data_IF_713232056622
#
_entry.id   IF_713232056622
#
_cell.length_a   1.000
_cell.length_b   1.000
_cell.length_c   1.000
_cell.angle_alpha   90.00
_cell.angle_beta   90.00
_cell.angle_gamma   90.00
#
_symmetry.space_group_name_H-M   'P 1'
#
loop_
_entity.id
_entity.type
_entity.pdbx_description
1 polymer ?
#
# COMPACT_ATOMS: atom_id res chain seq x y z
N UNK A 1 -2.56 -9.89 -11.00
CA UNK A 1 -1.61 -9.17 -10.20
C UNK A 1 -0.73 -9.96 -9.13
N UNK A 2 0.53 -9.77 -9.45
CA UNK A 2 1.74 -10.74 -8.53
C UNK A 2 1.59 -9.91 -6.83
N UNK A 3 0.90 -10.38 -6.04
CA UNK A 3 1.07 -10.07 -4.84
C UNK A 3 2.45 -10.49 -4.02
N UNK A 4 3.06 -9.59 -3.08
CA UNK A 4 4.39 -10.21 -2.51
C UNK A 4 3.93 -9.24 -1.17
N UNK A 5 3.95 -10.17 0.06
CA UNK A 5 3.85 -9.91 1.83
C UNK A 5 5.57 -9.61 1.82
N UNK A 6 5.87 -7.79 2.34
CA UNK A 6 6.94 -7.38 2.96
C UNK A 6 7.08 -7.61 4.48
N UNK A 7 6.48 -7.63 5.21
CA UNK A 7 6.12 -7.06 6.75
C UNK A 7 4.51 -7.92 6.82
N UNK A 8 4.35 -8.53 7.82
CA UNK A 8 3.36 -9.49 8.10
C UNK A 8 2.69 -9.26 9.37
N UNK A 9 3.43 -8.18 10.03
CA UNK A 9 2.52 -7.28 11.36
C UNK A 9 2.62 -8.58 12.58
N UNK A 10 4.08 -8.54 12.23
CA UNK A 10 4.32 -9.62 13.83
C UNK A 10 3.47 -9.75 15.56
N UNK A 11 2.83 -8.41 15.86
CA UNK A 11 1.90 -8.33 16.41
C UNK A 11 0.52 -8.88 16.25
N UNK A 12 0.10 -9.06 15.35
CA UNK A 12 -1.61 -9.19 15.28
C UNK A 12 -1.43 -11.31 15.29
N UNK A 13 -2.54 -11.31 15.88
CA UNK A 13 -3.32 -12.72 15.91
C UNK A 13 -3.12 -13.27 14.63
N UNK A 14 -3.04 -14.58 14.17
CA UNK A 14 -2.38 -14.64 13.23
C UNK A 14 -3.69 -14.87 12.30
N UNK A 15 -4.85 -15.40 12.64
CA UNK A 15 -5.78 -15.35 12.28
C UNK A 15 -6.18 -13.59 11.31
N UNK A 16 -5.84 -12.91 12.57
CA UNK A 16 -7.02 -11.98 11.82
C UNK A 16 -5.04 -11.04 10.66
N UNK A 17 -4.34 -11.48 11.05
CA UNK A 17 -2.79 -11.16 9.72
C UNK A 17 -3.28 -12.21 8.78
N UNK A 18 -3.73 -13.55 8.64
CA UNK A 18 -4.20 -14.46 7.39
C UNK A 18 -5.39 -13.47 6.43
N UNK A 19 -5.99 -13.08 7.40
CA UNK A 19 -7.66 -13.11 7.13
C UNK A 19 -6.62 -11.70 5.76
N UNK A 20 -6.49 -10.73 6.71
CA UNK A 20 -6.29 -9.07 6.24
C UNK A 20 -5.03 -9.46 4.99
N UNK A 21 -4.06 -10.50 4.67
CA UNK A 21 -3.43 -10.70 3.87
C UNK A 21 -4.33 -10.88 2.74
N UNK A 22 -4.97 -12.02 2.69
CA UNK A 22 -5.64 -12.82 1.99
C UNK A 22 -6.85 -11.92 1.16
N UNK A 23 -7.31 -10.73 1.70
CA UNK A 23 -8.56 -10.22 1.30
C UNK A 23 -8.08 -8.68 0.71
N UNK A 24 -6.44 -8.35 1.16
CA UNK A 24 -5.78 -7.49 0.05
C UNK A 24 -5.24 -8.42 -1.16
N UNK A 25 -4.80 -9.45 -0.79
CA UNK A 25 -4.31 -10.12 -2.05
C UNK A 25 -5.22 -10.31 -2.83
N UNK A 26 -6.67 -10.70 -2.75
CA UNK A 26 -7.46 -10.72 -3.67
C UNK A 26 -8.29 -9.73 -4.38
N UNK A 27 -8.11 -8.34 -3.55
CA UNK A 27 -8.78 -7.39 -3.91
C UNK A 27 -8.00 -6.93 -5.13
N UNK A 28 -6.63 -7.05 -5.04
CA UNK A 28 -5.12 -6.61 -5.70
C UNK A 28 -5.23 -7.86 -6.75
N UNK A 29 -5.51 -8.89 -6.86
CA UNK A 29 -5.80 -10.00 -8.48
C UNK A 29 -7.16 -9.74 -8.51
N UNK A 30 -7.98 -9.17 -7.98
CA UNK A 30 -8.99 -8.40 -8.55
C UNK A 30 -9.06 -7.71 -9.74
N UNK A 31 -7.44 -7.03 -9.96
CA UNK A 31 -8.03 -5.19 -11.12
C UNK A 31 -7.26 -6.32 -12.15
N UNK A 32 -7.50 -6.43 -13.15
CA UNK A 32 -7.32 -7.25 -14.34
C UNK A 32 -7.52 -6.03 -15.40
N UNK A 33 -6.83 -6.47 -16.59
CA UNK A 33 -7.12 -5.59 -18.19
C UNK A 33 -6.98 -6.81 -19.15
N UNK A 34 -6.47 -7.71 -19.27
CA UNK A 34 -6.52 -8.06 -20.64
C UNK A 34 -6.53 -9.82 -20.23
N UNK A 35 -7.23 -10.81 -20.79
CA UNK A 35 -7.95 -12.19 -20.03
C UNK A 35 -7.71 -12.54 -18.92
N UNK A 36 -8.12 -11.65 -18.32
CA UNK A 36 -8.16 -12.45 -16.38
C UNK A 36 -6.76 -11.98 -15.69
N UNK A 37 -5.98 -11.60 -16.62
CA UNK A 37 -4.37 -10.86 -15.90
C UNK A 37 -4.55 -9.28 -15.94
N UNK A 38 -3.48 -8.84 -14.84
CA UNK A 38 -3.05 -7.70 -14.79
C UNK A 38 -1.95 -6.82 -15.79
N UNK A 39 -2.17 -7.19 -17.24
CA UNK A 39 -1.09 -6.42 -18.14
C UNK A 39 -1.31 -5.32 -18.69
N UNK A 40 -0.03 -4.18 -18.46
CA UNK A 40 0.14 -2.90 -18.45
C UNK A 40 0.40 -2.64 -19.68
N UNK A 41 -0.05 -1.40 -20.73
CA UNK A 41 0.85 -1.15 -21.97
C UNK A 41 1.66 0.03 -21.58
N UNK A 42 2.99 -0.39 -21.87
CA UNK A 42 4.15 0.54 -21.43
C UNK A 42 4.62 1.16 -22.24
N UNK A 43 3.96 1.31 -23.25
CA UNK A 43 4.55 1.76 -24.54
C UNK A 43 4.79 3.41 -24.41
N UNK A 44 6.26 3.97 -24.75
CA UNK A 44 6.56 5.44 -24.56
C UNK A 44 5.61 6.17 -25.29
N UNK A 45 4.75 7.48 -24.83
CA UNK A 45 3.96 8.51 -25.55
C UNK A 45 4.39 9.26 -24.96
N UNK A 46 4.10 10.09 -26.05
CA UNK A 46 4.94 11.94 -25.91
C UNK A 46 3.25 12.44 -26.20
N UNK A 47 3.52 14.71 -25.89
CA UNK A 47 2.46 14.66 -25.83
C UNK A 47 3.95 16.32 -26.30
N UNK A 48 2.72 17.22 -26.73
CA UNK A 48 3.75 19.11 -27.44
C UNK A 48 2.59 19.38 -25.97
N UNK A 49 3.97 20.35 -25.37
CA UNK A 49 3.30 21.21 -24.57
C UNK A 49 2.84 22.68 -25.24
N UNK A 50 2.37 23.82 -24.34
CA UNK A 50 2.41 24.70 -24.76
C UNK A 50 3.55 25.72 -25.25
N UNK A 51 4.39 25.32 -24.79
CA UNK A 51 5.98 25.35 -25.15
C UNK A 51 6.43 24.92 -26.83
N UNK A 52 5.45 24.25 -27.45
CA UNK A 52 5.73 23.64 -28.71
C UNK A 52 6.53 22.52 -28.18
N UNK A 53 7.69 21.91 -26.82
CA UNK A 53 8.23 21.39 -26.83
C UNK A 53 7.36 19.99 -26.56
N UNK A 54 7.90 18.84 -27.58
CA UNK A 54 7.04 17.36 -27.44
C UNK A 54 8.40 16.81 -25.80
N UNK A 55 7.12 16.27 -25.06
CA UNK A 55 7.75 15.76 -23.63
C UNK A 55 6.83 14.52 -23.66
N UNK A 56 7.70 13.47 -23.17
CA UNK A 56 7.20 12.18 -22.70
C UNK A 56 6.32 12.34 -22.17
N UNK A 57 4.90 11.40 -21.82
CA UNK A 57 3.31 12.01 -20.97
C UNK A 57 3.47 10.40 -20.07
N UNK A 58 2.35 10.41 -19.39
CA UNK A 58 2.06 9.15 -18.29
C UNK A 58 0.49 8.91 -19.16
N UNK A 59 0.93 7.60 -19.55
CA UNK A 59 -0.65 7.15 -20.46
C UNK A 59 -1.95 6.11 -19.49
N UNK A 60 -1.03 5.76 -18.23
CA UNK A 60 -2.18 4.99 -17.57
C UNK A 60 -2.23 5.56 -15.84
N UNK A 61 -3.68 5.65 -15.36
CA UNK A 61 -4.01 6.67 -14.36
C UNK A 61 -3.63 5.40 -13.24
N UNK A 62 -3.38 6.50 -12.05
CA UNK A 62 -3.37 6.09 -11.26
C UNK A 62 -4.48 5.48 -10.21
N UNK A 63 -5.82 6.56 -10.10
CA UNK A 63 -6.99 6.23 -9.79
C UNK A 63 -7.87 5.32 -10.78
N UNK A 64 -7.13 4.42 -11.69
CA UNK A 64 -7.52 3.33 -12.20
C UNK A 64 -7.45 1.95 -10.95
N UNK A 65 -6.16 2.05 -10.83
CA UNK A 65 -5.62 0.85 -9.67
C UNK A 65 -6.41 1.63 -8.20
N UNK A 66 -6.34 2.15 -7.63
CA UNK A 66 -7.08 2.81 -6.56
C UNK A 66 -8.38 2.72 -6.25
N UNK A 67 -9.23 3.20 -7.27
CA UNK A 67 -10.59 3.02 -7.38
C UNK A 67 -11.19 1.11 -7.76
N UNK A 68 -10.44 0.25 -8.29
CA UNK A 68 -10.18 -1.00 -8.36
C UNK A 68 -10.68 -1.75 -7.18
N UNK A 69 -9.20 -1.22 -6.83
CA UNK A 69 -8.57 -1.64 -5.43
C UNK A 69 -9.99 -1.64 -4.20
N UNK A 70 -10.36 -0.44 -3.96
CA UNK A 70 -11.13 0.01 -3.03
C UNK A 70 -12.61 -0.57 -3.09
N UNK A 71 -12.98 -0.52 -4.53
CA UNK A 71 -14.03 -1.10 -5.06
C UNK A 71 -14.50 -2.69 -4.35
N UNK A 72 -13.46 -3.47 -4.86
CA UNK A 72 -13.11 -4.91 -4.57
C UNK A 72 -12.90 -5.35 -3.08
N UNK A 73 -12.63 -4.58 -2.08
CA UNK A 73 -12.29 -4.34 -0.89
C UNK A 73 -13.48 -4.46 0.05
N UNK A 74 -14.54 -3.40 -0.54
CA UNK A 74 -15.47 -2.93 -0.13
C UNK A 74 -16.57 -4.59 -0.86
N UNK A 75 -16.34 -5.56 -1.29
CA UNK A 75 -17.00 -6.64 -1.77
C UNK A 75 -17.29 -7.82 -0.48
N UNK A 76 -16.00 -7.57 0.48
CA UNK A 76 -15.27 -8.19 1.31
C UNK A 76 -16.93 -7.78 2.78
N UNK A 77 -16.65 -8.75 3.41
CA UNK A 77 -18.00 -8.86 4.65
C UNK A 77 -17.08 -7.91 5.59
N UNK A 78 -17.77 -7.05 6.64
CA UNK A 78 -16.42 -6.16 7.19
C UNK A 78 -15.50 -5.28 6.79
N UNK A 79 -15.83 -5.43 5.62
CA UNK A 79 -14.71 -4.62 4.69
C UNK A 79 -15.19 -2.97 4.12
N UNK A 80 -14.77 -1.84 3.82
CA UNK A 80 -14.91 -0.38 3.09
C UNK A 80 -14.00 -0.25 2.39
N UNK A 81 -14.36 -0.07 0.86
CA UNK A 81 -13.29 0.95 0.02
C UNK A 81 -13.17 2.27 0.66
N UNK A 82 -12.83 2.99 -0.19
CA UNK A 82 -12.92 4.61 0.36
C UNK A 82 -13.67 5.00 1.36
N UNK A 83 -13.09 5.46 3.00
CA UNK A 83 -14.17 5.91 3.81
C UNK A 83 -13.65 7.07 4.85
N UNK A 84 -14.23 7.88 5.04
CA UNK A 84 -14.20 8.72 5.97
C UNK A 84 -13.71 8.33 7.56
N UNK A 85 -12.77 8.52 7.96
CA UNK A 85 -12.25 8.19 9.56
C UNK A 85 -12.12 9.40 10.28
N UNK A 86 -12.63 10.09 11.33
CA UNK A 86 -12.26 11.05 11.89
C UNK A 86 -11.75 12.53 11.08
N UNK A 87 -12.43 12.49 10.13
CA UNK A 87 -11.69 13.64 8.80
C UNK A 87 -11.08 13.53 8.20
N UNK A 88 -10.51 11.87 8.41
CA UNK A 88 -9.08 12.12 7.16
C UNK A 88 -9.87 11.26 6.22
N UNK A 89 -9.45 10.93 5.04
CA UNK A 89 -9.53 9.59 4.27
C UNK A 89 -8.61 8.86 3.93
N UNK A 90 -9.10 7.36 3.76
CA UNK A 90 -8.43 6.38 4.09
C UNK A 90 -8.70 5.63 2.96
N UNK A 91 -8.13 4.73 2.28
CA UNK A 91 -8.33 3.90 0.80
C UNK A 91 -9.26 2.52 1.73
N UNK A 92 -9.27 2.26 3.08
CA UNK A 92 -10.01 0.76 3.16
C UNK A 92 -9.90 0.97 4.86
N UNK A 93 -10.90 -0.09 5.34
CA UNK A 93 -10.99 -0.64 6.48
C UNK A 93 -11.41 -1.79 6.25
N UNK A 94 -10.78 -3.04 7.10
CA UNK A 94 -10.83 -3.88 7.22
C UNK A 94 -11.44 -4.31 8.46
N UNK A 95 -12.59 -4.73 9.23
CA UNK A 95 -13.16 -5.13 10.70
C UNK A 95 -13.21 -6.72 10.36
N UNK A 96 -12.62 -7.05 11.74
CA UNK A 96 -13.10 -8.37 11.86
C UNK A 96 -13.01 -8.84 13.48
N UNK A 97 -13.92 -9.90 13.71
CA UNK A 97 -14.37 -10.32 15.00
C UNK A 97 -13.59 -11.75 15.29
N UNK A 98 -12.83 -11.74 15.87
CA UNK A 98 -12.22 -13.30 16.34
C UNK A 98 -12.07 -13.33 17.60
N UNK A 99 -11.86 -15.19 17.84
CA UNK A 99 -11.87 -15.69 19.49
C UNK A 99 -10.34 -16.21 19.40
N UNK A 100 -9.80 -14.87 20.31
CA UNK A 100 -8.23 -14.84 20.78
C UNK A 100 -7.86 -14.69 21.96
N UNK A 101 -7.08 -14.84 22.25
CA UNK A 101 -5.82 -14.27 23.31
C UNK A 101 -4.81 -13.16 22.61
N UNK A 102 -5.76 -12.09 23.41
CA UNK A 102 -4.74 -11.23 23.48
C UNK A 102 -3.85 -10.65 24.71
N UNK A 103 -2.79 -10.14 24.93
CA UNK A 103 -1.96 -9.81 25.93
C UNK A 103 -1.81 -8.57 26.38
N UNK A 104 -1.90 -7.95 27.91
CA UNK A 104 -2.06 -6.98 28.31
C UNK A 104 -0.64 -6.86 29.47
N UNK A 105 0.07 -5.67 29.72
CA UNK A 105 1.23 -5.71 30.41
C UNK A 105 0.74 -5.57 31.84
N UNK A 106 1.00 -6.40 33.24
CA UNK A 106 0.77 -6.10 34.24
C UNK A 106 0.98 -4.95 35.00
N UNK A 107 2.46 -4.82 34.69
CA UNK A 107 2.95 -3.36 35.24
C UNK A 107 3.27 -2.76 34.08
N UNK A 108 2.75 -1.54 33.69
CA UNK A 108 2.79 -0.20 32.78
C UNK A 108 4.05 0.28 33.05
N UNK A 109 4.78 0.57 33.98
CA UNK A 109 6.05 0.56 34.49
C UNK A 109 7.19 -0.06 33.65
N UNK A 110 6.83 -1.19 33.52
CA UNK A 110 7.72 -2.00 33.27
C UNK A 110 7.86 -2.32 31.76
N UNK A 111 6.65 -0.93 31.06
CA UNK A 111 7.50 -1.55 29.68
C UNK A 111 8.86 -1.07 28.87
N UNK A 112 9.23 -0.30 29.46
CA UNK A 112 10.93 0.41 28.88
C UNK A 112 11.27 -1.41 29.03
N UNK A 113 11.02 -1.77 30.18
CA UNK A 113 11.95 -3.41 30.13
C UNK A 113 11.98 -4.30 29.07
N UNK A 114 10.56 -4.82 28.60
CA UNK A 114 10.18 -5.11 27.70
C UNK A 114 10.73 -4.75 26.14
N UNK A 115 10.25 -3.37 26.07
CA UNK A 115 11.29 -2.67 25.07
C UNK A 115 12.59 -2.69 24.45
N UNK A 116 13.22 -2.84 25.82
CA UNK A 116 15.02 -2.76 25.84
C UNK A 116 15.03 -4.19 25.36
N UNK A 117 14.76 -5.25 25.72
CA UNK A 117 15.21 -6.44 25.66
C UNK A 117 14.59 -6.62 24.43
N UNK A 118 13.39 -6.39 24.18
CA UNK A 118 12.96 -6.11 22.43
C UNK A 118 13.94 -5.86 21.54
N UNK A 119 14.35 -4.84 21.96
CA UNK A 119 15.63 -3.75 21.12
C UNK A 119 16.77 -4.61 20.94
N UNK A 120 17.38 -5.13 22.19
CA UNK A 120 18.45 -5.77 22.01
C UNK A 120 18.78 -7.41 21.35
N UNK A 121 17.47 -8.02 21.47
CA UNK A 121 17.17 -9.43 20.37
C UNK A 121 16.90 -9.20 19.19
N UNK A 122 16.56 -8.28 18.56
CA UNK A 122 16.36 -8.37 17.32
C UNK A 122 17.08 -6.95 16.74
N UNK A 123 18.50 -6.46 17.21
CA UNK A 123 19.35 -6.26 16.98
C UNK A 123 19.50 -4.76 16.66
N UNK A 124 18.30 -3.81 17.28
CA UNK A 124 17.88 -2.60 16.58
C UNK A 124 19.07 -1.42 17.06
N UNK A 125 18.73 -0.68 16.53
CA UNK A 125 19.48 0.91 17.13
C UNK A 125 18.71 1.05 18.55
N UNK A 126 19.20 1.56 19.55
CA UNK A 126 18.61 2.38 21.12
C UNK A 126 17.90 3.04 20.61
N UNK A 127 17.87 4.19 19.45
CA UNK A 127 17.13 5.09 18.83
C UNK A 127 15.58 4.61 18.53
N UNK A 128 15.58 3.24 18.47
CA UNK A 128 14.36 2.72 17.74
C UNK A 128 13.23 3.01 19.03
N UNK A 129 13.25 2.85 20.35
CA UNK A 129 12.72 3.20 21.97
C UNK A 129 11.66 4.23 21.42
N UNK A 130 12.16 5.54 20.55
CA UNK A 130 11.37 6.75 20.23
C UNK A 130 9.81 6.28 19.22
N UNK A 131 10.11 5.19 18.53
CA UNK A 131 8.91 4.40 17.87
C UNK A 131 8.20 3.33 18.36
N UNK A 132 9.00 2.76 18.99
CA UNK A 132 8.39 1.66 19.47
C UNK A 132 7.66 1.60 21.24
N UNK A 133 7.89 2.58 21.57
CA UNK A 133 7.17 2.95 22.66
C UNK A 133 5.51 3.36 22.53
N UNK A 134 5.58 4.40 21.82
CA UNK A 134 4.14 4.36 21.27
C UNK A 134 3.04 3.22 20.62
N UNK A 135 4.26 2.94 20.17
CA UNK A 135 3.10 1.08 19.46
C UNK A 135 3.14 0.25 20.64
N UNK A 136 4.27 -0.17 21.26
CA UNK A 136 3.96 -1.09 22.66
C UNK A 136 3.19 -0.49 23.66
N UNK A 137 3.23 0.42 24.34
CA UNK A 137 2.11 1.13 25.03
C UNK A 137 0.65 1.27 24.49
N UNK A 138 0.12 1.54 23.17
CA UNK A 138 -0.99 1.44 22.67
C UNK A 138 -1.44 -0.39 22.70
N UNK A 139 -0.41 -0.66 21.84
CA UNK A 139 -0.80 -2.70 22.12
C UNK A 139 -1.03 -3.20 23.58
N UNK A 140 -0.24 -2.75 24.31
CA UNK A 140 -0.05 -3.63 25.62
C UNK A 140 -0.99 -3.14 26.86
N UNK A 141 -0.65 -1.64 26.84
CA UNK A 141 -1.10 -1.32 28.23
C UNK A 141 -2.68 -0.73 27.47
N UNK A 142 -2.49 -0.41 26.46
CA UNK A 142 -4.33 0.34 26.30
C UNK A 142 -4.76 -0.72 25.95
N UNK A 143 -5.51 -1.61 24.80
CA UNK A 143 -5.86 -2.33 23.84
C UNK A 143 -5.81 -4.33 24.47
N UNK A 144 -4.80 -4.66 24.71
CA UNK A 144 -4.64 -6.20 25.13
C UNK A 144 -5.19 -6.86 24.09
N UNK A 145 -5.00 -6.90 23.08
CA UNK A 145 -5.42 -7.43 22.02
C UNK A 145 -4.83 -8.22 21.03
N UNK A 146 -3.09 -7.61 21.63
CA UNK A 146 -2.44 -8.63 20.65
C UNK A 146 -1.18 -9.63 21.01
N UNK A 147 -0.48 -9.94 20.60
CA UNK A 147 0.40 -11.71 20.76
C UNK A 147 1.55 -11.18 21.35
N UNK A 148 2.11 -11.94 21.84
CA UNK A 148 3.29 -11.64 22.24
C UNK A 148 4.85 -12.77 22.23
N UNK A 149 4.48 -13.62 20.89
CA UNK A 149 5.31 -14.82 20.62
C UNK A 149 6.39 -13.92 20.15
N UNK A 150 6.36 -12.52 19.36
CA UNK A 150 7.84 -12.52 18.96
C UNK A 150 8.47 -11.74 19.93
N UNK A 151 8.21 -11.59 21.58
CA UNK A 151 8.55 -10.87 22.59
C UNK A 151 9.97 -12.00 23.20
N UNK A 152 11.14 -10.91 23.54
CA UNK A 152 11.83 -12.51 24.38
C UNK A 152 11.21 -12.92 25.23
N UNK A 153 11.46 -14.14 25.78
CA UNK A 153 11.31 -15.64 26.72
C UNK A 153 11.44 -14.43 27.72
N UNK A 154 12.32 -14.06 28.53
CA UNK A 154 12.75 -13.69 29.88
C UNK A 154 11.30 -12.40 30.41
N UNK A 155 10.77 -11.24 29.36
CA UNK A 155 10.02 -10.75 29.37
C UNK A 155 8.58 -11.14 28.89
N UNK A 156 7.75 -12.57 28.65
CA UNK A 156 7.07 -12.69 28.38
C UNK A 156 6.41 -12.65 29.86
N UNK A 157 6.90 -13.12 30.77
CA UNK A 157 6.01 -13.62 32.09
C UNK A 157 5.38 -11.74 33.17
N UNK A 158 5.64 -10.47 32.11
CA UNK A 158 5.07 -9.55 32.17
C UNK A 158 4.09 -8.97 32.14
N UNK A 159 3.40 -10.31 31.09
CA UNK A 159 1.93 -9.80 30.60
C UNK A 159 1.19 -10.88 30.91
N UNK A 160 -0.23 -10.54 31.03
CA UNK A 160 -1.10 -11.16 31.43
C UNK A 160 -2.27 -11.64 30.20
N UNK A 161 -2.66 -12.82 30.19
CA UNK A 161 -3.30 -13.20 28.86
C UNK A 161 -5.15 -12.46 29.29
N UNK A 162 -5.33 -11.92 28.14
CA UNK A 162 -6.92 -11.44 28.14
C UNK A 162 -7.44 -12.23 27.46
N UNK A 163 -8.47 -13.38 27.34
CA UNK A 163 -9.17 -14.19 26.07
C UNK A 163 -10.16 -13.74 26.04
N UNK A 164 -10.62 -13.67 25.16
CA UNK A 164 -12.17 -13.57 24.55
C UNK A 164 -12.51 -13.13 23.03
N UNK A 165 -13.99 -12.85 22.85
CA UNK A 165 -14.19 -12.09 21.31
C UNK A 165 -13.41 -10.89 21.06
N UNK A 166 -12.75 -10.09 20.20
CA UNK A 166 -12.26 -9.18 20.47
C UNK A 166 -12.45 -8.73 18.49
N UNK A 167 -12.54 -7.46 18.63
CA UNK A 167 -12.82 -6.56 17.24
C UNK A 167 -12.00 -6.25 16.69
N UNK A 168 -11.06 -6.34 15.68
CA UNK A 168 -10.11 -5.44 15.05
C UNK A 168 -10.32 -4.92 13.80
N UNK A 169 -9.61 -3.65 13.47
CA UNK A 169 -10.38 -2.53 13.00
C UNK A 169 -8.43 -2.71 12.55
N UNK A 170 -8.64 -2.73 11.14
CA UNK A 170 -7.32 -2.38 10.13
C UNK A 170 -7.38 -1.51 9.38
N UNK A 171 -7.10 -0.17 8.99
CA UNK A 171 -6.57 0.60 8.69
C UNK A 171 -5.74 0.53 6.96
N UNK A 172 -6.44 0.81 5.99
CA UNK A 172 -5.70 0.26 4.43
C UNK A 172 -5.42 1.68 3.99
N UNK A 173 -4.07 1.78 3.28
CA UNK A 173 -3.36 3.04 2.58
C UNK A 173 -2.69 2.49 1.12
N UNK A 174 -3.30 2.90 -0.02
CA UNK A 174 -2.96 2.12 -1.22
C UNK A 174 -2.35 3.28 -2.21
N UNK A 175 -1.60 2.79 -1.82
CA UNK A 175 -0.48 4.30 -2.37
C UNK A 175 0.35 4.37 -3.89
N UNK A 176 0.09 4.62 -4.71
CA UNK A 176 0.55 4.74 -6.19
C UNK A 176 1.19 6.32 -6.53
N UNK A 177 1.30 7.14 -5.36
CA UNK A 177 2.04 8.40 -5.83
C UNK A 177 3.82 8.19 -5.23
N UNK A 178 4.05 9.52 -4.76
CA UNK A 178 5.41 9.87 -4.43
C UNK A 178 5.96 8.48 -3.01
N UNK A 179 6.91 8.38 -3.26
CA UNK A 179 7.52 7.74 -1.99
C UNK A 179 7.48 8.82 -0.55
N UNK A 180 7.27 10.06 -1.01
CA UNK A 180 7.08 10.91 0.26
C UNK A 180 5.51 10.74 0.79
N UNK A 181 4.54 10.17 -0.40
CA UNK A 181 3.19 10.14 0.05
C UNK A 181 2.63 9.04 1.07
N UNK A 182 3.78 7.62 0.87
CA UNK A 182 3.58 6.44 1.76
C UNK A 182 4.00 7.21 3.16
N UNK A 183 4.95 7.97 3.73
CA UNK A 183 5.43 8.11 4.48
C UNK A 183 4.51 9.34 5.08
N UNK A 184 3.45 9.75 4.16
CA UNK A 184 2.14 10.64 5.14
C UNK A 184 1.24 9.70 5.33
N UNK A 185 0.70 8.48 4.65
CA UNK A 185 0.11 7.14 4.72
C UNK A 185 0.83 6.84 6.11
N UNK A 186 1.50 6.47 6.20
CA UNK A 186 2.44 5.79 7.51
C UNK A 186 1.60 6.58 8.73
N UNK A 187 2.35 8.31 8.70
CA UNK A 187 1.65 8.71 9.93
C UNK A 187 -0.20 9.44 9.94
N UNK A 188 -0.53 9.02 8.65
CA UNK A 188 -1.89 8.89 9.18
C UNK A 188 -2.57 7.63 9.56
N UNK A 189 -1.91 6.65 9.47
CA UNK A 189 -2.03 5.13 9.91
C UNK A 189 -1.95 5.35 11.36
N UNK A 190 -0.68 5.65 11.94
CA UNK A 190 -0.02 6.00 13.17
C UNK A 190 -1.11 6.95 14.05
N UNK A 191 -1.62 7.91 13.27
CA UNK A 191 -2.62 8.93 14.05
C UNK A 191 -3.78 8.61 14.63
N UNK A 192 -4.40 7.91 13.56
CA UNK A 192 -5.52 7.12 13.44
C UNK A 192 -4.99 5.56 14.85
N UNK A 193 -4.05 5.12 14.98
CA UNK A 193 -3.85 4.02 15.82
C UNK A 193 -4.02 4.82 17.05
N UNK A 194 -3.09 6.15 16.99
CA UNK A 194 -2.68 6.78 18.63
C UNK A 194 -4.22 7.49 18.90
N UNK A 195 -5.14 7.59 18.42
CA UNK A 195 -6.25 7.66 18.93
C UNK A 195 -7.36 6.60 19.28
N UNK A 196 -7.28 5.00 19.21
CA UNK A 196 -7.96 4.11 19.19
C UNK A 196 -8.55 3.88 18.21
N UNK A 197 -8.48 4.18 17.24
CA UNK A 197 -10.04 4.16 15.82
C UNK A 197 -9.10 3.23 14.78
N UNK A 198 -8.04 2.62 15.12
CA UNK A 198 -7.51 1.37 14.25
C UNK A 198 -6.79 0.65 14.90
N UNK A 199 -6.63 -0.75 14.85
CA UNK A 199 -5.77 -1.54 15.59
C UNK A 199 -4.84 -1.75 15.01
N UNK A 200 -4.07 -1.77 13.54
CA UNK A 200 -2.86 -1.99 12.63
C UNK A 200 -3.09 -1.30 11.14
N UNK A 201 -2.61 -0.81 10.66
CA UNK A 201 -2.24 -0.43 9.58
C UNK A 201 -1.88 -1.10 8.36
N UNK A 202 -2.49 -1.11 7.52
CA UNK A 202 -1.91 -2.36 6.04
C UNK A 202 -1.68 -0.62 4.90
N UNK A 203 -0.04 -0.66 4.55
CA UNK A 203 0.22 -0.14 3.70
C UNK A 203 0.35 -0.54 2.42
N UNK A 204 -0.08 -0.89 1.12
CA UNK A 204 -0.07 -1.19 -0.33
C UNK A 204 0.48 -0.52 -0.97
N UNK A 205 1.68 -0.78 -1.64
CA UNK A 205 2.18 -0.23 -2.95
C UNK A 205 3.16 -1.01 -4.16
N UNK A 206 3.48 -0.58 -4.52
CA UNK A 206 4.02 -1.51 -6.27
C UNK A 206 5.28 -1.75 -5.72
N UNK A 207 6.39 -3.59 -5.47
CA UNK A 207 6.72 -4.05 -5.17
C UNK A 207 8.58 -3.43 -5.53
N UNK A 208 8.49 -2.84 -6.88
CA UNK A 208 9.81 -2.82 -7.65
C UNK A 208 10.13 -1.59 -8.05
N UNK A 209 10.23 -0.87 -8.07
CA UNK A 209 10.95 0.85 -8.91
C UNK A 209 10.83 0.28 -10.23
N UNK A 210 11.73 -0.62 -10.66
CA UNK A 210 12.11 -0.74 -12.03
C UNK A 210 11.56 -1.24 -13.24
N UNK A 211 10.93 -2.31 -12.07
CA UNK A 211 10.18 -4.01 -13.15
C UNK A 211 8.70 -3.13 -13.28
N UNK A 212 8.31 -2.87 -12.21
CA UNK A 212 6.78 -2.68 -11.75
C UNK A 212 6.18 -0.62 -11.84
N UNK A 213 6.68 -0.01 -10.95
CA UNK A 213 6.16 1.09 -10.43
C UNK A 213 6.39 2.09 -11.73
N UNK A 214 7.83 2.61 -12.30
CA UNK A 214 8.36 2.69 -13.56
C UNK A 214 7.67 2.44 -15.06
N UNK A 215 7.28 1.22 -14.94
CA UNK A 215 6.56 0.38 -16.44
C UNK A 215 5.12 0.71 -15.73
N UNK A 216 4.45 0.73 -14.65
CA UNK A 216 2.52 1.25 -15.00
C UNK A 216 2.82 2.72 -15.55
N UNK A 217 3.71 3.45 -14.75
CA UNK A 217 3.62 4.87 -15.10
C UNK A 217 5.27 5.21 -15.72
N UNK A 218 5.36 5.13 -16.86
CA UNK A 218 6.69 5.32 -17.95
C UNK A 218 6.48 6.83 -17.03
N UNK A 219 8.05 7.77 -16.88
CA UNK A 219 8.25 8.88 -16.93
C UNK A 219 7.87 9.82 -15.89
N UNK A 220 6.77 9.20 -14.69
CA UNK A 220 6.74 9.76 -13.24
C UNK A 220 8.17 8.64 -12.70
N UNK A 221 9.24 9.76 -12.58
CA UNK A 221 10.51 9.46 -11.23
C UNK A 221 10.06 9.01 -10.10
N UNK A 222 9.10 9.60 -9.74
CA UNK A 222 8.71 10.41 -8.43
C UNK A 222 7.87 8.52 -7.51
N UNK A 223 7.30 7.67 -8.40
CA UNK A 223 6.52 6.72 -7.91
C UNK A 223 6.68 5.87 -6.97
N UNK A 224 6.11 5.74 -5.62
CA UNK A 224 6.83 5.05 -4.49
C UNK A 224 7.19 3.20 -5.08
N UNK A 225 7.59 3.05 -4.05
CA UNK A 225 7.82 1.69 -4.20
C UNK A 225 8.14 0.48 -2.78
N UNK A 226 7.90 -0.48 -2.37
CA UNK A 226 8.67 -1.06 -1.36
C UNK A 226 9.83 -0.93 -1.36
N UNK A 227 10.82 -1.36 -2.23
CA UNK A 227 12.40 -1.07 -3.08
C UNK A 227 12.64 0.08 -2.13
N UNK A 228 11.79 1.14 -2.67
CA UNK A 228 12.30 2.61 -2.32
C UNK A 228 12.44 3.13 -0.47
N UNK A 229 11.44 2.53 -0.30
CA UNK A 229 11.10 2.63 1.56
C UNK A 229 11.99 2.05 2.10
N UNK A 230 12.52 0.74 1.41
CA UNK A 230 13.29 -0.35 2.41
C UNK A 230 14.64 0.58 2.15
N UNK A 231 15.15 1.17 1.45
CA UNK A 231 16.35 2.11 1.21
C UNK A 231 16.41 3.13 2.22
N UNK A 232 15.11 3.64 2.42
CA UNK A 232 14.83 4.46 3.67
C UNK A 232 14.49 3.83 4.75
N UNK A 233 14.70 3.07 5.11
CA UNK A 233 14.65 2.14 6.25
C UNK A 233 13.30 2.65 7.13
N UNK A 234 12.05 2.46 6.29
CA UNK A 234 11.13 3.07 6.53
C UNK A 234 10.56 2.18 7.94
N UNK A 235 10.84 0.80 8.28
CA UNK A 235 10.29 0.63 9.00
C UNK A 235 10.81 0.92 10.51
N UNK A 236 11.90 1.34 10.54
CA UNK A 236 12.40 2.49 11.71
C UNK A 236 11.65 3.59 12.13
N UNK A 237 10.65 3.97 11.36
CA UNK A 237 9.71 4.89 11.48
C UNK A 237 8.71 4.81 12.01
N UNK A 238 7.81 3.72 11.65
CA UNK A 238 6.38 2.28 12.33
C UNK A 238 6.39 2.73 13.81
N UNK A 239 5.77 3.36 14.24
CA UNK A 239 4.87 3.60 15.29
C UNK A 239 3.61 2.91 15.34
N UNK A 240 3.48 2.01 14.99
CA UNK A 240 2.02 0.97 14.77
C UNK A 240 2.27 -0.53 14.27
N UNK A 241 1.56 -1.45 14.81
CA UNK A 241 1.40 -2.96 13.79
C UNK A 241 1.02 -2.57 12.20
N UNK A 242 2.10 -2.92 11.71
CA UNK A 242 2.03 -2.80 10.29
C UNK A 242 1.77 -3.85 9.34
N UNK A 243 1.03 -4.39 8.16
CA UNK A 243 1.05 -5.25 7.33
C UNK A 243 1.77 -4.54 5.84
N UNK A 244 2.70 -4.93 5.41
CA UNK A 244 2.92 -3.95 4.26
C UNK A 244 2.84 -4.98 3.15
N UNK A 245 2.23 -4.70 1.55
CA UNK A 245 2.10 -5.61 0.62
C UNK A 245 2.20 -5.03 -0.55
N UNK A 246 2.88 -5.66 -1.40
CA UNK A 246 3.59 -5.11 -2.66
C UNK A 246 2.96 -5.83 -3.83
N UNK A 247 2.61 -4.93 -5.24
CA UNK A 247 2.20 -5.49 -5.87
C UNK A 247 3.29 -5.17 -7.80
N UNK A 248 3.28 -6.19 -7.90
CA UNK A 248 3.46 -5.88 -9.79
C UNK A 248 2.64 -6.45 -10.52
N UNK A 249 2.29 -5.50 -12.05
CA UNK A 249 1.93 -6.18 -13.07
C UNK A 249 2.08 -7.89 -13.33
N UNK A 250 1.18 -8.64 -14.00
CA UNK A 250 1.12 -9.99 -14.55
C UNK A 250 2.47 -9.67 -15.77
N UNK A 251 2.59 -9.08 -16.08
CA UNK A 251 2.92 -9.03 -17.91
C UNK A 251 2.86 -7.49 -18.03
N UNK A 252 3.64 -6.94 -19.30
CA UNK A 252 3.60 -5.34 -20.19
C UNK A 252 3.48 -6.04 -21.76
N UNK A 253 2.68 -5.46 -22.38
CA UNK A 253 2.01 -5.82 -23.59
C UNK A 253 1.94 -4.20 -24.20
N UNK A 254 2.44 -3.58 -25.11
CA UNK A 254 1.84 -2.81 -26.25
C UNK A 254 0.53 -2.73 -26.98
N UNK A 255 0.32 -3.74 -27.17
CA UNK A 255 -1.06 -3.86 -27.50
C UNK A 255 -2.20 -4.10 -26.62
N UNK A 256 -2.14 -3.78 -25.22
CA UNK A 256 -3.22 -3.72 -24.10
C UNK A 256 -3.37 -2.32 -24.07
N UNK A 257 -5.17 -2.50 -23.49
CA UNK A 257 -5.59 -1.01 -23.17
C UNK A 257 -4.41 0.01 -22.15
N UNK A 258 -4.69 1.26 -22.25
CA UNK A 258 -4.05 2.00 -20.84
C UNK A 258 -5.31 2.30 -19.94
N UNK A 259 -4.79 2.48 -18.59
CA UNK A 259 -5.74 2.47 -17.56
C UNK A 259 -5.75 4.00 -17.60
N UNK A 260 -7.47 4.34 -17.70
CA UNK A 260 -8.33 5.02 -17.36
C UNK A 260 -8.93 5.96 -16.35
N UNK A 261 -8.89 7.30 -16.11
CA UNK A 261 -8.74 7.93 -15.04
C UNK A 261 -10.68 7.43 -14.29
N UNK A 262 -11.22 7.06 -15.07
CA UNK A 262 -12.66 6.38 -14.50
C UNK A 262 -12.94 5.26 -13.70
N UNK A 263 -11.97 4.78 -14.12
CA UNK A 263 -11.24 3.13 -13.55
C UNK A 263 -12.06 2.21 -14.78
N UNK A 264 -11.92 2.59 -15.81
CA UNK A 264 -12.34 1.98 -16.79
C UNK A 264 -11.06 1.69 -17.80
N UNK A 265 -10.75 0.92 -19.48
CA UNK A 265 -9.82 0.80 -20.10
C UNK A 265 -10.16 1.61 -20.94
N UNK A 266 -9.09 2.40 -21.78
CA UNK A 266 -9.08 2.83 -22.53
C UNK A 266 -8.12 2.75 -23.80
N UNK A 267 -8.62 3.18 -25.19
CA UNK A 267 -7.24 2.53 -26.60
C UNK A 267 -7.11 4.20 -26.95
N UNK A 268 -5.78 4.71 -27.35
CA UNK A 268 -5.55 5.57 -28.24
C UNK A 268 -6.15 5.52 -29.48
N UNK A 269 -7.24 6.49 -30.38
CA UNK A 269 -7.87 6.37 -31.17
C UNK A 269 -6.66 7.28 -32.67
N UNK A 270 -6.38 6.07 -33.27
CA UNK A 270 -5.44 6.66 -34.50
C UNK A 270 -6.71 7.58 -35.07
N UNK A 271 -5.84 9.06 -35.48
CA UNK A 271 -6.01 9.54 -36.66
C UNK A 271 -5.36 9.89 -37.88
N UNK A 272 -4.79 8.78 -38.44
CA UNK A 272 -3.83 8.69 -39.58
C UNK A 272 -3.08 9.69 -40.04
N UNK A 273 -3.22 10.75 -38.97
CA UNK A 273 -1.70 12.05 -39.75
C UNK A 273 -0.69 11.68 -38.42
N UNK A 274 0.31 12.46 -39.01
CA UNK A 274 1.95 12.78 -38.73
C UNK A 274 1.73 13.49 -38.16
N UNK A 275 2.93 13.93 -37.08
CA UNK A 275 3.64 15.52 -36.66
C UNK A 275 3.99 16.02 -38.02
N UNK A 276 4.42 17.27 -37.37
CA UNK A 276 5.05 18.16 -38.27
C UNK A 276 6.88 17.67 -39.02
N UNK A 277 7.32 16.87 -37.88
CA UNK A 277 8.59 16.47 -38.35
C UNK A 277 8.41 15.19 -39.46
N UNK A 278 7.26 14.55 -39.12
CA UNK A 278 6.95 13.02 -39.62
C UNK A 278 7.53 11.91 -39.03
N UNK A 279 8.44 12.43 -37.37
CA UNK A 279 8.74 11.34 -36.49
C UNK A 279 7.35 10.81 -35.64
N UNK A 280 6.83 11.32 -35.74
CA UNK A 280 5.18 10.71 -34.91
C UNK A 280 4.51 10.29 -35.54
N UNK A 281 3.25 9.29 -34.98
CA UNK A 281 1.82 9.37 -35.44
C UNK A 281 1.47 9.71 -34.38
N UNK A 282 -0.14 10.76 -34.80
CA UNK A 282 -1.20 11.46 -34.44
C UNK A 282 -2.12 10.29 -33.64
N UNK A 283 -2.80 10.40 -32.58
CA UNK A 283 -3.77 9.63 -32.18
C UNK A 283 -4.34 10.48 -31.07
N UNK A 284 -5.58 10.37 -30.72
CA UNK A 284 -6.62 10.55 -29.27
C UNK A 284 -6.46 10.43 -28.26
N UNK A 285 -6.00 10.71 -27.07
CA UNK A 285 -6.44 10.14 -25.82
C UNK A 285 -7.73 9.93 -25.43
N UNK A 286 -7.99 9.80 -24.18
CA UNK A 286 -8.84 9.44 -23.23
C UNK A 286 -9.94 11.06 -23.14
N UNK A 287 -9.40 12.29 -22.99
CA UNK A 287 -9.84 13.76 -22.55
C UNK A 287 -9.90 14.14 -24.26
N UNK A 288 -9.43 13.46 -25.35
CA UNK A 288 -9.64 13.83 -26.77
C UNK A 288 -8.22 14.69 -27.25
N UNK A 289 -7.04 14.77 -26.33
CA UNK A 289 -5.76 14.88 -26.27
C UNK A 289 -4.92 14.21 -27.45
N UNK A 290 -4.39 15.94 -28.17
CA UNK A 290 -3.22 14.93 -28.72
C UNK A 290 -2.16 14.30 -27.83
N UNK A 291 -1.97 13.03 -28.64
CA UNK A 291 -0.85 12.10 -28.30
C UNK A 291 -0.18 11.81 -29.04
N UNK A 292 1.17 11.97 -29.21
CA UNK A 292 2.12 11.33 -30.18
C UNK A 292 3.24 9.79 -29.96
N UNK A 293 2.74 9.02 -30.80
CA UNK A 293 3.83 7.60 -30.65
C UNK A 293 4.82 8.11 -31.87
N UNK A 294 5.95 7.23 -31.74
CA UNK A 294 7.59 7.57 -32.56
C UNK A 294 7.28 6.01 -33.51
N UNK A 295 7.46 7.39 -34.82
CA UNK A 295 7.50 6.27 -36.03
C UNK A 295 8.72 5.19 -35.84
N UNK A 296 8.78 3.85 -36.19
CA UNK A 296 8.94 2.87 -36.68
C UNK A 296 10.18 2.16 -35.09
N UNK A 297 9.63 2.16 -34.08
CA UNK A 297 9.70 1.34 -32.83
C UNK A 297 9.55 0.21 -32.65
#
# INVERSE_FOLDING_TARGET
MRVKVEHDGYFLPTDVKDAAVDIVTKSLQGITTVGGQFIVNDTLCFRKQRTGRITTCVMNSAPFLSKKFQHNLAQFQGCQGETKIEGQDIDGLITRTVKTVGYRIKDKDRLLEVLHRYIEENGRPDGSIYTLFPMFYGMYTERGLYDIECLPEDVKDLFEAVPGEKQFTLGVEFETGNVASSFRALNKLFVLFQRGVIDAGILVTSTDKQSSATRIWPVSNRNGSLQELRQRHYLDQVSLPLISVGFAPDGFDPSAPYLGRNGGLYRLKPTGKQDSTGDYEIFVGEDGEEILKPIGM
#
